data_IF_005466021313
#
_entry.id   IF_005466021313
#
_cell.length_a   1.000
_cell.length_b   1.000
_cell.length_c   1.000
_cell.angle_alpha   90.00
_cell.angle_beta   90.00
_cell.angle_gamma   90.00
#
_symmetry.space_group_name_H-M   'P 1'
#
loop_
_entity.id
_entity.type
_entity.pdbx_description
1 polymer ?
#
# COMPACT_ATOMS: atom_id res chain seq x y z
N UNK A 1 2.36 5.06 -3.31
CA UNK A 1 1.46 5.96 -3.76
C UNK A 1 0.33 4.98 -3.92
N UNK A 2 -1.11 5.73 -3.66
CA UNK A 2 -2.86 5.31 -3.06
C UNK A 2 -3.30 6.18 -4.95
N UNK A 3 -2.82 5.30 -6.20
CA UNK A 3 -3.83 5.76 -7.11
C UNK A 3 -4.13 4.09 -8.13
N UNK A 4 -5.11 4.73 -8.56
CA UNK A 4 -5.51 3.73 -9.94
C UNK A 4 -4.18 3.69 -10.82
N UNK A 5 -3.47 2.98 -11.25
CA UNK A 5 -2.59 2.62 -12.50
C UNK A 5 -1.57 2.81 -11.57
N UNK A 6 -0.97 3.24 -10.64
CA UNK A 6 -0.15 3.74 -9.73
C UNK A 6 1.39 3.25 -10.34
N UNK A 7 1.48 2.25 -10.96
CA UNK A 7 2.66 1.30 -11.30
C UNK A 7 3.63 2.21 -12.70
N UNK A 8 2.28 2.65 -13.46
CA UNK A 8 2.52 3.37 -14.58
C UNK A 8 3.56 4.94 -14.57
N UNK A 9 3.87 5.21 -13.08
CA UNK A 9 3.78 6.51 -13.20
C UNK A 9 5.95 6.39 -12.71
N UNK A 10 6.14 4.70 -12.74
CA UNK A 10 7.60 4.55 -12.73
C UNK A 10 7.90 3.58 -13.36
N UNK A 11 7.21 2.89 -14.05
CA UNK A 11 7.69 1.64 -14.45
C UNK A 11 8.87 1.92 -15.73
N UNK A 12 8.62 2.69 -15.95
CA UNK A 12 9.62 3.55 -17.23
C UNK A 12 10.67 4.67 -16.90
N UNK A 13 10.31 5.34 -15.44
CA UNK A 13 10.64 6.31 -15.26
C UNK A 13 11.23 7.18 -14.19
N UNK A 14 11.40 5.76 -13.44
CA UNK A 14 12.30 5.77 -11.97
C UNK A 14 13.54 5.39 -12.24
N UNK A 15 14.55 6.35 -12.25
CA UNK A 15 16.19 5.69 -12.61
C UNK A 15 16.34 4.66 -10.92
N UNK A 16 17.36 3.86 -10.89
CA UNK A 16 17.46 3.45 -9.50
C UNK A 16 18.91 3.68 -8.97
N UNK A 17 19.04 5.13 -9.54
CA UNK A 17 21.02 5.63 -9.34
C UNK A 17 20.40 7.53 -8.49
N UNK A 18 19.33 7.50 -8.16
CA UNK A 18 18.73 8.58 -7.61
C UNK A 18 18.74 8.61 -6.03
N UNK A 19 18.76 7.25 -5.45
CA UNK A 19 18.21 7.05 -4.05
C UNK A 19 16.95 7.70 -4.04
N UNK A 20 15.87 7.29 -4.38
CA UNK A 20 14.45 6.84 -4.71
C UNK A 20 13.90 5.38 -4.49
N UNK A 21 13.02 5.33 -3.32
CA UNK A 21 12.31 4.40 -3.50
C UNK A 21 11.23 4.53 -3.39
N UNK A 22 10.20 4.01 -4.30
CA UNK A 22 8.78 4.36 -4.43
C UNK A 22 7.84 2.38 -4.49
N UNK A 23 6.85 3.07 -3.95
CA UNK A 23 6.02 1.64 -4.11
C UNK A 23 4.72 2.05 -4.54
N UNK A 24 3.87 1.64 -5.49
CA UNK A 24 2.53 1.64 -6.11
C UNK A 24 1.66 0.65 -5.36
N UNK A 25 0.51 1.04 -5.52
CA UNK A 25 -0.51 0.43 -5.05
C UNK A 25 -1.26 -0.42 -5.83
N UNK A 26 -1.26 -0.45 -7.03
CA UNK A 26 -1.29 -0.71 -8.77
C UNK A 26 -0.33 -0.92 -9.64
N UNK A 27 -0.80 -2.81 -10.80
CA UNK A 27 0.00 -2.25 -12.09
C UNK A 27 -0.44 -1.54 -12.65
N UNK A 28 0.27 -1.16 -13.73
CA UNK A 28 -0.19 -0.65 -14.77
C UNK A 28 -1.61 -0.70 -15.37
N UNK A 29 -2.60 -0.61 -16.00
CA UNK A 29 -3.65 -1.00 -16.39
C UNK A 29 -4.77 -1.53 -15.50
N UNK A 30 -4.34 -1.37 -14.06
CA UNK A 30 -5.28 -1.80 -12.88
C UNK A 30 -5.57 -0.75 -11.76
N UNK A 31 -6.81 -0.69 -11.59
CA UNK A 31 -7.19 -0.35 -10.45
C UNK A 31 -6.65 -0.22 -9.15
N UNK A 32 -6.49 0.79 -8.32
CA UNK A 32 -6.59 0.43 -6.90
C UNK A 32 -7.87 0.36 -6.48
N UNK A 33 -8.14 -0.34 -5.24
CA UNK A 33 -9.29 -0.62 -3.88
C UNK A 33 -9.46 0.64 -3.22
N UNK A 34 -10.64 0.81 -2.53
CA UNK A 34 -10.76 1.47 -2.11
C UNK A 34 -11.29 0.37 -0.44
N UNK A 35 -10.82 1.00 0.37
CA UNK A 35 -11.58 0.33 1.32
C UNK A 35 -12.97 1.08 2.58
N UNK A 36 -13.47 -0.11 3.43
CA UNK A 36 -14.56 0.12 4.15
C UNK A 36 -15.59 1.28 3.28
N UNK A 37 -16.18 0.56 2.91
CA UNK A 37 -17.02 1.14 1.69
C UNK A 37 -18.79 0.26 2.69
N UNK A 38 -19.55 1.37 2.74
CA UNK A 38 -20.92 1.17 3.22
C UNK A 38 -21.95 1.66 2.54
N UNK A 39 -22.11 0.81 1.43
CA UNK A 39 -23.11 1.08 0.59
C UNK A 39 -24.01 0.45 1.55
N UNK A 40 -25.72 0.71 2.29
CA UNK A 40 -26.69 0.37 2.79
C UNK A 40 -27.85 0.93 2.60
N UNK A 41 -29.02 0.86 1.97
CA UNK A 41 -30.14 1.23 1.41
C UNK A 41 -30.87 2.33 2.41
N UNK A 42 -30.54 2.46 3.28
CA UNK A 42 -31.39 2.86 4.37
C UNK A 42 -30.31 3.84 5.05
N UNK A 43 -29.51 4.06 4.89
CA UNK A 43 -28.64 5.12 5.43
C UNK A 43 -27.68 5.77 4.85
N UNK A 44 -27.65 7.65 5.10
CA UNK A 44 -26.80 8.45 4.32
C UNK A 44 -25.55 8.15 4.03
N UNK A 45 -24.59 7.11 4.03
CA UNK A 45 -23.49 7.32 3.99
C UNK A 45 -23.03 5.68 2.95
N UNK A 46 -23.11 6.79 1.86
CA UNK A 46 -22.24 6.53 0.36
C UNK A 46 -21.16 7.01 0.06
N UNK A 47 -20.13 6.78 1.04
CA UNK A 47 -18.47 6.97 0.56
C UNK A 47 -18.13 6.09 1.55
N UNK A 48 -16.61 5.63 1.26
CA UNK A 48 -15.42 4.88 1.81
C UNK A 48 -14.94 5.44 2.26
N UNK A 49 -14.41 5.15 3.45
CA UNK A 49 -13.54 5.51 4.55
C UNK A 49 -11.69 5.35 4.11
N UNK A 50 -11.30 4.71 3.19
CA UNK A 50 -9.87 4.72 3.33
C UNK A 50 -9.86 3.83 1.67
N UNK A 51 -8.96 3.21 1.35
CA UNK A 51 -8.08 2.46 0.32
C UNK A 51 -7.07 1.31 1.40
N UNK A 52 -7.03 0.06 0.37
CA UNK A 52 -6.31 -0.77 1.09
C UNK A 52 -5.24 -0.76 1.31
N UNK A 53 -4.23 -0.26 -0.31
CA UNK A 53 -2.59 0.18 0.17
C UNK A 53 -2.84 1.14 1.73
N UNK A 54 -3.52 2.03 1.21
CA UNK A 54 -3.43 3.74 2.54
C UNK A 54 -3.40 2.81 3.58
N UNK A 55 -4.66 1.92 3.80
CA UNK A 55 -5.06 1.51 5.30
C UNK A 55 -3.69 0.25 5.78
N UNK A 56 -3.22 -0.84 4.97
CA UNK A 56 -2.38 -1.77 5.03
C UNK A 56 -0.98 -1.34 5.88
N UNK A 57 -0.73 -0.13 4.98
CA UNK A 57 0.75 0.50 5.43
C UNK A 57 0.28 0.95 6.33
N UNK A 58 -0.54 2.05 7.02
CA UNK A 58 -0.83 2.46 8.22
C UNK A 58 -0.76 1.58 9.26
N UNK A 59 -1.71 0.64 9.18
CA UNK A 59 -1.93 -0.68 10.30
C UNK A 59 -0.85 -1.18 10.73
N UNK A 60 -0.07 -2.02 9.57
CA UNK A 60 1.25 -1.96 9.60
C UNK A 60 2.34 -1.26 10.53
N UNK A 61 2.36 -0.29 9.85
CA UNK A 61 2.99 0.79 10.79
C UNK A 61 2.84 0.82 12.17
N UNK A 62 1.77 1.00 12.30
CA UNK A 62 0.94 1.10 13.71
C UNK A 62 1.39 -0.03 14.77
N UNK A 63 1.43 -1.28 13.99
CA UNK A 63 1.24 -2.43 15.36
C UNK A 63 2.92 -3.20 14.72
N UNK A 64 3.69 -2.96 14.32
CA UNK A 64 5.40 -2.75 14.21
C UNK A 64 6.09 -1.86 15.38
N UNK A 65 7.22 -2.46 15.82
CA UNK A 65 8.82 -1.39 16.31
C UNK A 65 9.18 -1.70 14.72
N UNK A 66 8.67 -0.58 14.41
CA UNK A 66 9.68 0.71 12.94
C UNK A 66 11.49 0.59 12.86
N UNK A 67 11.98 0.59 14.65
CA UNK A 67 13.63 0.42 13.93
C UNK A 67 13.78 -1.06 14.17
N UNK A 68 12.56 -2.53 14.12
CA UNK A 68 13.55 -3.26 13.50
C UNK A 68 12.67 -3.86 12.39
N UNK A 69 11.97 -3.19 12.02
CA UNK A 69 11.13 -3.56 10.23
C UNK A 69 11.57 -2.63 9.49
N UNK A 70 12.23 -3.08 8.07
CA UNK A 70 12.59 -3.20 7.03
C UNK A 70 11.33 -2.34 5.78
N UNK A 71 11.61 -1.43 5.31
CA UNK A 71 10.83 -1.12 4.53
C UNK A 71 10.25 -2.62 3.82
N UNK A 72 10.86 -3.04 3.19
CA UNK A 72 11.14 -4.51 2.48
C UNK A 72 9.68 -5.40 3.20
N UNK A 73 10.05 -5.42 4.24
CA UNK A 73 9.21 -6.55 5.19
C UNK A 73 7.64 -5.80 4.94
N UNK A 74 7.86 -4.50 5.01
CA UNK A 74 6.21 -3.55 4.89
C UNK A 74 5.56 -3.83 3.79
N UNK A 75 6.61 -3.57 2.90
CA UNK A 75 5.93 -4.14 1.73
C UNK A 75 5.96 -5.38 1.37
N UNK A 76 5.85 -6.53 2.06
CA UNK A 76 5.47 -7.85 1.79
C UNK A 76 4.21 -8.00 2.38
N UNK A 77 4.19 -7.13 4.21
CA UNK A 77 2.95 -7.21 4.46
C UNK A 77 1.96 -6.54 3.65
N UNK A 78 1.74 -5.59 3.05
CA UNK A 78 0.88 -4.71 2.11
C UNK A 78 1.05 -5.69 0.75
N UNK A 79 1.63 -6.33 0.07
CA UNK A 79 1.42 -7.15 -1.15
C UNK A 79 0.73 -8.29 -0.81
N UNK A 80 1.54 -9.02 0.67
CA UNK A 80 0.54 -10.04 0.99
C UNK A 80 -0.85 -9.89 1.67
N UNK A 81 -1.70 -8.64 1.92
CA UNK A 81 -2.53 -8.32 2.37
C UNK A 81 -3.52 -7.99 1.12
N UNK A 82 -2.73 -6.80 0.27
CA UNK A 82 -3.47 -6.24 -0.86
C UNK A 82 -4.04 -7.44 -2.00
N UNK A 83 -3.51 -8.53 -1.71
CA UNK A 83 -3.72 -9.87 -2.37
C UNK A 83 -4.80 -10.61 -2.35
N UNK A 84 -5.14 -10.49 -0.75
CA UNK A 84 -6.58 -11.50 -0.05
C UNK A 84 -7.75 -11.03 -0.82
N UNK A 85 -8.65 -11.75 -1.14
CA UNK A 85 -9.84 -11.29 -0.97
C UNK A 85 -10.55 -11.91 0.56
N UNK A 86 -11.03 -10.17 0.98
CA UNK A 86 -11.56 -9.66 2.11
C UNK A 86 -12.77 -9.59 1.72
N UNK A 87 -14.46 -10.71 1.42
CA UNK A 87 -15.33 -10.04 1.49
C UNK A 87 -15.82 -8.80 2.19
N UNK A 88 -15.25 -8.41 3.77
CA UNK A 88 -15.64 -7.96 4.43
C UNK A 88 -15.20 -6.13 3.97
N UNK A 89 -13.65 -6.31 3.36
CA UNK A 89 -13.11 -5.03 2.55
C UNK A 89 -12.98 -4.77 1.70
N UNK A 90 -13.65 -5.96 0.61
CA UNK A 90 -13.30 -5.67 -0.88
C UNK A 90 -14.52 -6.70 -1.01
N UNK A 91 -15.82 -6.16 -2.35
CA UNK A 91 -16.31 -7.38 -2.70
C UNK A 91 -15.67 -8.37 -3.32
N UNK A 92 -16.32 -9.57 -3.31
CA UNK A 92 -15.92 -10.60 -3.81
C UNK A 92 -16.04 -10.43 -5.15
N UNK A 93 -15.77 -9.79 -5.93
CA UNK A 93 -15.92 -9.37 -7.77
C UNK A 93 -15.12 -8.65 -7.64
N UNK A 94 -14.02 -8.57 -7.73
CA UNK A 94 -12.70 -7.59 -7.48
C UNK A 94 -11.68 -8.18 -7.69
N UNK A 95 -10.72 -7.88 -8.57
CA UNK A 95 -9.16 -8.29 -8.96
C UNK A 95 -8.55 -8.02 -7.70
N UNK A 96 -7.54 -8.91 -7.42
CA UNK A 96 -6.72 -8.67 -6.33
C UNK A 96 -5.55 -7.29 -6.49
N UNK A 97 -5.68 -6.63 -5.67
CA UNK A 97 -4.71 -5.23 -5.70
C UNK A 97 -3.17 -5.86 -5.76
N UNK A 98 -2.46 -5.52 -6.85
CA UNK A 98 -1.08 -5.96 -6.95
C UNK A 98 -0.15 -4.96 -7.21
N UNK A 99 0.76 -4.42 -5.48
CA UNK A 99 1.78 -3.72 -5.32
C UNK A 99 2.85 -3.75 -5.87
N UNK A 100 3.55 -3.33 -6.42
CA UNK A 100 4.95 -3.02 -7.12
C UNK A 100 5.85 -1.77 -6.14
N UNK A 101 7.41 -1.91 -6.07
CA UNK A 101 8.62 -1.52 -5.89
C UNK A 101 9.13 -1.23 -7.33
N UNK A 102 9.72 0.45 -7.02
CA UNK A 102 10.61 0.70 -8.57
C UNK A 102 11.71 1.54 -7.65
N UNK A 103 12.26 1.70 -8.26
CA UNK A 103 13.60 2.61 -8.01
C UNK A 103 14.92 1.89 -7.56
N UNK A 104 15.73 3.13 -6.69
CA UNK A 104 16.87 1.76 -5.73
C UNK A 104 16.36 0.89 -4.68
N UNK A 105 15.71 -0.15 -5.21
CA UNK A 105 15.56 -1.57 -4.21
C UNK A 105 16.75 -1.69 -3.05
N UNK A 106 17.85 -1.16 -3.13
CA UNK A 106 18.49 -0.96 -1.74
C UNK A 106 18.00 -0.61 -0.65
N UNK A 107 17.16 0.86 -1.07
CA UNK A 107 16.84 1.40 0.20
C UNK A 107 15.71 0.41 0.80
N UNK A 108 15.29 -0.60 0.27
CA UNK A 108 13.66 -1.04 0.35
C UNK A 108 14.30 -2.16 2.11
N UNK A 109 15.90 -2.15 2.36
CA UNK A 109 16.52 -2.78 3.59
C UNK A 109 16.74 -2.10 4.25
N UNK A 110 16.32 -0.62 4.66
CA UNK A 110 16.54 0.08 5.32
C UNK A 110 15.34 0.03 5.82
N UNK A 111 15.48 0.31 7.68
CA UNK A 111 14.65 0.53 8.69
C UNK A 111 13.65 1.29 8.39
N UNK A 112 12.34 1.12 8.49
CA UNK A 112 11.10 2.29 8.33
C UNK A 112 11.12 3.58 9.07
N UNK A 113 12.04 3.28 10.01
CA UNK A 113 11.94 4.46 11.21
C UNK A 113 13.36 5.32 10.72
N UNK A 114 13.67 5.13 9.73
CA UNK A 114 14.79 6.43 9.06
C UNK A 114 13.46 6.85 8.01
N UNK A 115 12.50 6.84 8.10
CA UNK A 115 11.41 7.56 7.21
C UNK A 115 10.31 8.04 7.78
N UNK A 116 9.97 7.16 8.44
CA UNK A 116 8.67 7.74 9.58
C UNK A 116 8.80 7.86 11.01
N UNK A 117 10.33 7.84 11.32
CA UNK A 117 10.39 7.67 12.52
C UNK A 117 10.00 6.74 13.39
N UNK A 118 10.35 6.92 14.55
CA UNK A 118 9.99 5.70 15.65
C UNK A 118 8.42 6.93 16.82
N UNK A 119 8.13 5.85 17.73
CA UNK A 119 7.01 6.45 18.33
C UNK A 119 8.15 6.49 19.88
N UNK A 120 7.71 7.94 20.13
CA UNK A 120 8.52 8.62 21.50
C UNK A 120 7.70 7.11 22.37
N UNK A 121 9.21 6.63 23.37
CA UNK A 121 8.41 5.50 24.38
C UNK A 121 8.18 6.53 25.46
#
# INVERSE_FOLDING_TARGET
>A
MEACESGSMWANFLPNNINVYAVASSKAGQISRQAFCYFKPNKDMDYCHGSLFSHYWLLDSERTDLSKETLQQQFDYIFKTGNLIDPIIVPSHEIPQQSLQFGDLSIAKLSVSEFMGNRAK
#
